data_IF_301904198155
#
_entry.id   IF_301904198155
#
_cell.length_a   1.000
_cell.length_b   1.000
_cell.length_c   1.000
_cell.angle_alpha   90.00
_cell.angle_beta   90.00
_cell.angle_gamma   90.00
#
_symmetry.space_group_name_H-M   'P 1'
#
loop_
_entity.id
_entity.type
_entity.pdbx_description
1 polymer ?
#
# COMPACT_ATOMS: atom_id res chain seq x y z
N UNK A 1 -53.80 -8.34 16.74
CA UNK A 1 -52.96 -7.63 15.35
C UNK A 1 -51.49 -6.85 15.71
N UNK A 2 -51.48 -5.68 16.64
CA UNK A 2 -50.36 -5.20 17.11
C UNK A 2 -49.58 -5.64 17.29
N UNK A 3 -49.47 -6.25 18.74
CA UNK A 3 -48.81 -7.48 19.24
C UNK A 3 -47.83 -7.99 18.29
N UNK A 4 -48.58 -9.09 17.09
CA UNK A 4 -47.73 -10.13 16.45
C UNK A 4 -46.85 -9.34 15.71
N UNK A 5 -47.24 -7.97 14.91
CA UNK A 5 -46.42 -7.12 14.28
C UNK A 5 -45.06 -6.98 14.56
N UNK A 6 -45.26 -6.30 16.17
CA UNK A 6 -44.12 -6.35 16.84
C UNK A 6 -43.19 -6.97 17.19
N UNK A 7 -43.37 -8.54 17.36
CA UNK A 7 -42.72 -9.56 17.52
C UNK A 7 -41.90 -9.80 15.99
N UNK A 8 -42.50 -10.11 15.10
CA UNK A 8 -42.57 -10.05 13.84
C UNK A 8 -41.48 -9.21 13.47
N UNK A 9 -41.03 -8.02 13.56
CA UNK A 9 -40.11 -6.87 13.59
C UNK A 9 -38.87 -7.37 14.12
N UNK A 10 -39.36 -7.55 15.64
CA UNK A 10 -37.76 -7.98 16.26
C UNK A 10 -37.22 -9.16 16.00
N UNK A 11 -37.94 -10.24 15.64
CA UNK A 11 -36.92 -10.98 15.08
C UNK A 11 -36.38 -11.28 13.42
N UNK A 12 -37.23 -10.26 12.83
CA UNK A 12 -36.04 -9.90 11.65
C UNK A 12 -35.03 -9.30 11.64
N UNK A 13 -34.84 -8.15 12.49
CA UNK A 13 -34.20 -7.46 13.28
C UNK A 13 -32.75 -8.70 13.52
N UNK A 14 -32.91 -9.44 14.61
CA UNK A 14 -32.17 -10.53 14.91
C UNK A 14 -31.40 -11.39 13.98
N UNK A 15 -32.46 -11.60 13.30
CA UNK A 15 -32.02 -12.18 11.81
C UNK A 15 -31.35 -11.53 10.63
N UNK A 16 -31.29 -10.34 10.74
CA UNK A 16 -30.21 -9.26 10.38
C UNK A 16 -28.48 -8.99 10.87
N UNK A 17 -29.13 -9.24 12.19
CA UNK A 17 -27.85 -8.79 13.19
C UNK A 17 -26.97 -10.03 13.00
N UNK A 18 -27.30 -11.25 12.92
CA UNK A 18 -26.60 -12.60 12.53
C UNK A 18 -25.90 -12.60 11.24
N UNK A 19 -26.57 -12.07 10.57
CA UNK A 19 -25.48 -11.70 9.07
C UNK A 19 -24.52 -11.02 9.23
N UNK A 20 -24.45 -10.33 10.21
CA UNK A 20 -22.62 -9.29 10.76
C UNK A 20 -22.22 -10.72 11.26
N UNK A 21 -22.15 -11.77 10.37
CA UNK A 21 -20.32 -12.65 10.38
C UNK A 21 -19.41 -11.72 10.30
N UNK A 22 -18.96 -12.22 11.08
CA UNK A 22 -17.10 -11.65 11.35
C UNK A 22 -16.62 -12.47 9.92
N UNK A 23 -16.56 -11.18 8.99
CA UNK A 23 -15.87 -11.97 7.97
C UNK A 23 -14.51 -12.48 8.26
N UNK A 24 -13.90 -13.82 8.22
CA UNK A 24 -12.44 -13.53 8.60
C UNK A 24 -12.03 -12.75 7.31
N UNK A 25 -11.16 -12.22 7.62
CA UNK A 25 -10.34 -11.51 7.12
C UNK A 25 -9.16 -12.43 5.74
N UNK A 26 -9.90 -12.19 4.50
CA UNK A 26 -9.41 -12.59 3.76
C UNK A 26 -8.37 -12.12 3.44
N UNK A 27 -6.75 -12.65 3.18
CA UNK A 27 -5.67 -12.47 2.95
C UNK A 27 -5.53 -11.65 1.24
N UNK A 28 -5.45 -10.50 1.58
CA UNK A 28 -5.25 -9.69 -0.22
C UNK A 28 -3.86 -9.85 -0.25
N UNK A 29 -3.50 -10.65 -1.46
CA UNK A 29 -2.42 -10.46 -1.73
C UNK A 29 -1.82 -9.61 -3.11
N UNK A 30 -0.89 -8.82 -3.37
CA UNK A 30 0.00 -8.27 -4.10
C UNK A 30 1.08 -8.66 -4.58
N UNK A 31 1.43 -8.91 -5.91
CA UNK A 31 2.68 -8.91 -6.16
C UNK A 31 3.00 -8.15 -7.34
N UNK A 32 4.41 -7.66 -7.07
CA UNK A 32 5.54 -6.39 -7.58
C UNK A 32 5.70 -7.50 -8.85
N UNK A 33 5.48 -8.52 -9.20
CA UNK A 33 5.85 -9.34 -10.47
C UNK A 33 7.20 -10.24 -10.51
N UNK A 34 7.43 -11.02 -9.61
CA UNK A 34 8.07 -11.37 -9.41
C UNK A 34 9.18 -11.29 -8.51
N UNK A 35 9.52 -10.03 -8.27
CA UNK A 35 10.58 -9.55 -7.37
C UNK A 35 10.55 -9.95 -6.53
N UNK A 36 12.04 -9.97 -5.54
CA UNK A 36 11.99 -10.03 -4.33
C UNK A 36 11.62 -8.41 -3.30
N UNK A 37 10.96 -8.52 -2.47
CA UNK A 37 10.24 -7.57 -1.24
C UNK A 37 11.65 -7.21 -0.45
N UNK A 38 12.36 -6.25 -0.57
CA UNK A 38 13.51 -5.64 0.17
C UNK A 38 12.90 -4.75 1.47
N UNK A 39 12.01 -3.94 0.86
CA UNK A 39 11.70 -2.64 2.08
C UNK A 39 10.32 -2.22 1.89
N UNK A 40 9.76 -1.80 2.81
CA UNK A 40 8.02 -1.59 2.62
C UNK A 40 7.82 -0.13 3.71
N UNK A 41 7.33 1.17 3.27
CA UNK A 41 6.54 2.42 3.54
C UNK A 41 5.18 2.71 3.43
N UNK A 42 4.57 3.02 4.31
CA UNK A 42 3.00 3.54 4.22
C UNK A 42 2.95 4.70 4.43
N UNK A 43 2.17 5.51 3.36
CA UNK A 43 1.57 6.58 3.08
C UNK A 43 0.19 7.04 2.81
N UNK A 44 -0.56 7.11 3.84
CA UNK A 44 -2.08 6.96 4.10
C UNK A 44 -2.35 5.51 3.15
N UNK A 45 -3.21 5.87 2.19
CA UNK A 45 -3.96 4.06 1.89
C UNK A 45 -2.58 3.46 0.35
N UNK A 46 -1.53 4.54 0.65
CA UNK A 46 -0.39 3.94 0.10
C UNK A 46 0.43 3.10 0.70
N UNK A 47 0.65 2.19 -0.53
CA UNK A 47 2.44 1.47 0.54
C UNK A 47 3.60 1.42 -0.81
N UNK A 48 4.81 2.35 -0.50
CA UNK A 48 5.78 2.06 -1.20
C UNK A 48 6.39 0.56 -1.07
N UNK A 49 6.98 -0.12 -1.84
CA UNK A 49 7.39 -1.54 -1.68
C UNK A 49 8.57 -1.15 -3.04
N UNK A 50 9.79 -1.26 -2.04
CA UNK A 50 10.78 -1.45 -2.56
C UNK A 50 11.62 -2.83 -2.95
N UNK A 51 11.83 -3.33 -4.32
CA UNK A 51 12.22 -4.81 -4.64
C UNK A 51 13.67 -4.61 -5.49
N UNK A 52 13.58 -5.97 -6.19
CA UNK A 52 14.93 -5.94 -7.05
C UNK A 52 15.00 -5.19 -8.16
N UNK A 53 13.58 -4.69 -8.33
CA UNK A 53 13.17 -4.17 -10.02
C UNK A 53 13.38 -2.74 -9.68
N UNK A 54 13.17 -2.27 -9.03
CA UNK A 54 12.59 -1.34 -8.57
C UNK A 54 11.55 -0.51 -7.26
N UNK A 55 10.94 0.69 -7.40
CA UNK A 55 10.23 0.74 -6.54
C UNK A 55 8.85 0.81 -6.84
N UNK A 56 7.75 0.14 -5.86
CA UNK A 56 6.58 0.22 -6.34
C UNK A 56 5.75 1.00 -5.51
N UNK A 57 4.62 2.04 -5.73
CA UNK A 57 3.60 2.43 -5.01
C UNK A 57 2.38 1.82 -5.34
N UNK A 58 1.97 0.98 -4.07
CA UNK A 58 0.91 0.31 -4.04
C UNK A 58 -0.62 1.02 -3.33
N UNK A 59 -1.99 0.90 -4.06
CA UNK A 59 -3.06 1.60 -3.12
C UNK A 59 -3.36 0.14 -2.70
N UNK A 60 -3.51 0.23 -1.40
CA UNK A 60 -4.33 -0.75 -0.93
C UNK A 60 -5.51 -0.94 -0.93
N UNK A 61 -6.37 0.10 -1.17
CA UNK A 61 -7.31 -0.19 -1.38
C UNK A 61 -8.02 -0.16 -3.03
N UNK A 62 -7.69 -0.42 -3.74
CA UNK A 62 -8.39 -0.32 -5.07
C UNK A 62 -6.94 -1.60 -5.80
N UNK A 63 -5.61 -1.42 -5.27
CA UNK A 63 -4.78 -2.43 -5.95
C UNK A 63 -3.89 -2.11 -7.02
N UNK A 64 -4.37 -0.84 -7.52
CA UNK A 64 -3.45 -0.11 -8.29
C UNK A 64 -2.62 0.21 -7.93
N UNK A 65 -1.06 0.20 -8.97
CA UNK A 65 0.34 0.19 -8.97
C UNK A 65 0.99 1.23 -9.83
N UNK A 66 1.97 1.89 -9.78
CA UNK A 66 2.47 2.74 -10.51
C UNK A 66 4.05 2.30 -9.88
N UNK A 67 4.81 1.95 -10.89
CA UNK A 67 6.50 1.39 -10.93
C UNK A 67 7.14 2.41 -11.57
N UNK A 68 8.17 2.67 -10.39
CA UNK A 68 9.10 3.83 -10.32
C UNK A 68 10.33 2.38 -10.82
N UNK A 69 11.69 2.99 -11.83
CA UNK A 69 12.94 1.90 -12.39
C UNK A 69 13.57 3.71 -12.32
N UNK A 70 14.93 3.04 -12.33
CA UNK A 70 16.50 3.60 -12.54
C UNK A 70 16.11 4.50 -14.46
N UNK A 71 15.10 4.15 -14.91
CA UNK A 71 14.83 5.14 -15.92
C UNK A 71 13.79 6.52 -15.61
N UNK A 72 13.27 6.02 -14.38
CA UNK A 72 12.27 6.78 -13.66
C UNK A 72 12.75 8.08 -13.32
N UNK A 73 14.03 7.97 -12.60
CA UNK A 73 15.02 8.90 -11.64
C UNK A 73 15.49 8.69 -10.73
N UNK A 74 15.20 6.77 -10.26
CA UNK A 74 16.22 5.70 -9.30
C UNK A 74 17.60 6.12 -9.46
N UNK A 75 18.63 5.94 -8.92
CA UNK A 75 19.94 6.03 -8.94
C UNK A 75 20.42 4.42 -9.66
N UNK A 76 19.53 3.09 -8.88
CA UNK A 76 19.75 2.17 -8.99
C UNK A 76 17.95 1.39 -9.10
N UNK A 77 18.18 0.39 -9.71
CA UNK A 77 16.68 -0.88 -9.45
C UNK A 77 16.61 -1.02 -8.29
N UNK A 78 17.73 -1.70 -7.59
CA UNK A 78 17.57 -2.01 -6.67
C UNK A 78 17.88 -1.68 -5.16
N UNK A 79 15.92 -1.46 -4.94
CA UNK A 79 16.05 -0.62 -3.93
C UNK A 79 16.22 -1.44 -2.52
N UNK A 80 17.11 -0.78 -1.55
CA UNK A 80 17.10 -1.49 -0.02
C UNK A 80 16.02 -0.90 0.99
N UNK A 81 15.98 0.47 1.06
CA UNK A 81 15.77 1.13 1.90
C UNK A 81 14.49 2.80 1.86
N UNK A 82 13.02 2.41 2.45
CA UNK A 82 12.66 3.85 1.80
C UNK A 82 12.55 4.45 3.66
N UNK A 83 12.39 5.41 3.57
CA UNK A 83 11.92 6.49 4.89
C UNK A 83 11.03 7.23 4.10
N UNK A 84 10.06 7.70 4.85
CA UNK A 84 9.12 8.82 5.05
C UNK A 84 9.07 10.26 5.64
N UNK A 85 9.37 11.15 5.31
CA UNK A 85 9.71 12.33 6.31
C UNK A 85 7.82 12.88 6.38
N UNK A 86 8.24 14.30 7.27
CA UNK A 86 7.39 14.83 7.86
C UNK A 86 7.01 15.96 6.67
N UNK A 87 7.44 16.02 5.66
CA UNK A 87 6.97 16.90 4.36
C UNK A 87 6.44 16.07 3.29
N UNK A 88 6.68 14.43 3.58
CA UNK A 88 5.86 13.50 2.45
C UNK A 88 6.53 12.96 1.48
N UNK A 89 8.66 13.57 1.50
CA UNK A 89 8.99 13.10 1.25
C UNK A 89 9.27 11.97 0.55
N UNK A 90 9.52 11.14 0.17
CA UNK A 90 10.01 9.53 -0.03
C UNK A 90 11.76 9.56 -0.05
N UNK A 91 12.41 8.96 0.79
CA UNK A 91 13.76 8.88 0.62
C UNK A 91 14.06 7.60 0.09
N UNK A 92 14.41 6.93 -0.78
CA UNK A 92 14.87 5.57 -1.43
C UNK A 92 15.89 5.88 -1.46
N UNK A 93 16.91 4.64 -0.64
CA UNK A 93 18.12 3.76 -0.39
C UNK A 93 17.80 3.20 -1.51
N UNK A 94 19.47 3.07 -2.39
CA UNK A 94 19.63 2.12 -3.86
C UNK A 94 20.79 1.61 -3.56
N UNK A 95 20.90 0.38 -4.50
CA UNK A 95 22.47 -0.12 -4.69
C UNK A 95 23.19 1.53 -5.46
N UNK A 96 22.97 2.32 -5.85
CA UNK A 96 23.71 3.15 -6.22
C UNK A 96 23.35 4.36 -5.46
N UNK A 97 23.18 4.55 -4.47
CA UNK A 97 22.59 5.84 -3.85
C UNK A 97 21.57 6.35 -3.37
N UNK A 98 21.37 7.60 -2.84
CA UNK A 98 19.86 8.16 -1.96
C UNK A 98 19.12 8.78 -3.56
N UNK A 99 18.00 8.80 -3.56
CA UNK A 99 17.12 9.26 -3.90
C UNK A 99 15.84 10.24 -3.23
N UNK A 100 15.77 11.48 -3.47
CA UNK A 100 14.36 11.69 -2.80
C UNK A 100 13.36 12.07 -3.76
N UNK A 101 12.38 11.65 -3.62
CA UNK A 101 10.77 12.12 -4.08
C UNK A 101 9.76 12.74 -3.98
N UNK A 102 9.80 13.90 -4.04
CA UNK A 102 8.66 14.99 -3.41
C UNK A 102 7.41 14.76 -4.15
N UNK A 103 7.02 13.26 -4.66
CA UNK A 103 5.51 13.50 -5.58
C UNK A 103 5.28 13.81 -6.94
N UNK A 104 6.45 14.82 -7.58
CA UNK A 104 6.31 14.87 -8.55
C UNK A 104 8.08 14.85 -9.54
N UNK A 105 8.91 15.51 -8.46
CA UNK A 105 10.47 15.14 -8.65
C UNK A 105 11.38 14.70 -8.47
N UNK A 106 12.47 14.49 -8.71
CA UNK A 106 13.22 13.20 -7.72
C UNK A 106 14.29 14.14 -7.85
N UNK A 107 15.33 14.23 -6.65
CA UNK A 107 16.56 14.47 -6.64
C UNK A 107 17.60 13.66 -6.09
N UNK A 108 18.28 13.41 -6.67
CA UNK A 108 19.61 11.86 -6.56
C UNK A 108 21.11 12.84 -5.59
N UNK A 109 21.05 11.68 -5.14
CA UNK A 109 22.24 12.07 -3.92
C UNK A 109 23.26 10.74 -4.29
N UNK A 110 24.19 11.00 -4.92
CA UNK A 110 25.48 10.21 -5.14
C UNK A 110 26.47 9.96 -4.38
N UNK A 111 27.13 9.08 -3.73
CA UNK A 111 27.99 9.38 -3.05
C UNK A 111 29.66 9.57 -3.97
N UNK A 112 29.92 9.74 -4.88
CA UNK A 112 30.80 10.15 -5.85
C UNK A 112 31.08 11.63 -5.73
#
# INVERSE_FOLDING_TARGET
MKREILLSLFSLIFLFCTFSFSQNPEWINFTTGGNHINALAIEGDYIWVGTDGGLVKLNMLTGEKVNYTKGSGLPSNYVLAIAIDGQGNKWIGTGGGLAKFDGVNWTVYNTS
#
